data_IF_837509204197
#
_entry.id   IF_837509204197
#
_cell.length_a   1.000
_cell.length_b   1.000
_cell.length_c   1.000
_cell.angle_alpha   90.00
_cell.angle_beta   90.00
_cell.angle_gamma   90.00
#
_symmetry.space_group_name_H-M   'P 1'
#
loop_
_entity.id
_entity.type
_entity.pdbx_description
1 polymer ?
#
# COMPACT_ATOMS: atom_id res chain seq x y z
N UNK A 1 51.27 25.26 -56.80
CA UNK A 1 50.27 25.84 -56.87
C UNK A 1 49.01 23.82 -56.71
N UNK A 2 49.41 22.95 -57.12
CA UNK A 2 48.87 21.42 -56.65
C UNK A 2 49.19 21.16 -55.76
N UNK A 3 50.06 21.66 -54.64
CA UNK A 3 50.29 20.67 -53.70
C UNK A 3 48.61 20.89 -52.91
N UNK A 4 48.58 22.17 -52.35
CA UNK A 4 47.76 22.38 -51.72
C UNK A 4 46.51 22.32 -52.10
N UNK A 5 46.21 22.35 -53.29
CA UNK A 5 44.86 21.63 -54.10
C UNK A 5 44.58 19.88 -53.58
N UNK A 6 45.75 19.30 -53.76
CA UNK A 6 45.88 17.67 -53.74
C UNK A 6 45.76 17.42 -51.94
N UNK A 7 46.37 18.24 -50.76
CA UNK A 7 45.95 17.93 -49.48
C UNK A 7 44.58 18.23 -49.45
N UNK A 8 43.93 19.54 -50.11
CA UNK A 8 42.51 20.34 -49.76
C UNK A 8 41.89 18.79 -50.05
N UNK A 9 41.62 17.95 -51.55
CA UNK A 9 40.74 17.29 -51.82
C UNK A 9 40.61 16.18 -50.74
N UNK A 10 41.55 15.99 -49.76
CA UNK A 10 42.13 14.29 -49.23
C UNK A 10 41.73 14.53 -48.07
N UNK A 11 41.73 15.80 -47.71
CA UNK A 11 40.85 16.01 -46.04
C UNK A 11 39.47 15.67 -46.09
N UNK A 12 38.75 16.81 -46.92
CA UNK A 12 37.62 16.40 -47.11
C UNK A 12 36.58 14.90 -47.35
N UNK A 13 37.46 14.19 -47.82
CA UNK A 13 37.54 12.70 -47.99
C UNK A 13 37.11 11.76 -46.78
N UNK A 14 38.41 12.15 -45.93
CA UNK A 14 38.49 11.56 -44.89
C UNK A 14 37.72 12.22 -43.55
N UNK A 15 37.64 13.28 -43.86
CA UNK A 15 36.67 13.67 -42.76
C UNK A 15 35.11 13.23 -43.16
N UNK A 16 35.06 12.92 -43.95
CA UNK A 16 33.37 12.52 -44.43
C UNK A 16 33.30 10.96 -43.60
N UNK A 17 34.40 10.05 -44.38
CA UNK A 17 34.44 8.59 -44.44
C UNK A 17 34.80 8.68 -42.47
N UNK A 18 35.70 9.63 -41.94
CA UNK A 18 35.74 9.70 -40.24
C UNK A 18 34.06 9.82 -40.01
N UNK A 19 32.96 10.60 -40.09
CA UNK A 19 31.76 11.40 -40.05
C UNK A 19 30.85 10.03 -40.10
N UNK A 20 31.13 9.28 -40.94
CA UNK A 20 30.37 8.17 -41.32
C UNK A 20 30.70 7.16 -40.49
N UNK A 21 31.87 6.93 -39.73
CA UNK A 21 32.34 5.89 -38.74
C UNK A 21 31.99 5.87 -37.57
N UNK A 22 32.29 7.58 -37.15
CA UNK A 22 31.55 8.05 -35.82
C UNK A 22 30.17 7.35 -35.95
N UNK A 23 29.50 8.22 -36.63
CA UNK A 23 27.69 7.87 -36.88
C UNK A 23 27.46 6.63 -36.77
N UNK A 24 27.97 5.77 -37.35
CA UNK A 24 27.52 4.41 -37.10
C UNK A 24 28.34 3.70 -35.92
N UNK A 25 29.21 4.10 -35.42
CA UNK A 25 29.96 4.16 -34.01
C UNK A 25 28.63 4.57 -32.76
N UNK A 26 28.36 5.40 -32.83
CA UNK A 26 27.15 6.36 -31.89
C UNK A 26 26.35 5.62 -31.66
N UNK A 27 25.37 5.68 -33.67
CA UNK A 27 24.36 4.97 -33.19
C UNK A 27 24.10 3.66 -33.21
N UNK A 28 25.14 2.86 -33.44
CA UNK A 28 25.03 1.15 -33.18
C UNK A 28 25.11 0.81 -31.45
N UNK A 29 25.30 1.73 -30.77
CA UNK A 29 25.30 1.39 -28.74
C UNK A 29 24.19 2.44 -28.81
N UNK A 30 23.04 2.70 -29.43
CA UNK A 30 22.04 3.48 -28.95
C UNK A 30 20.50 2.57 -29.42
N UNK A 31 19.41 2.88 -28.26
CA UNK A 31 18.51 2.39 -28.82
C UNK A 31 17.89 2.56 -29.98
N UNK A 32 16.55 2.38 -30.67
CA UNK A 32 16.26 3.03 -31.95
C UNK A 32 15.58 3.92 -31.56
N UNK A 33 14.62 4.03 -30.60
CA UNK A 33 14.19 5.13 -29.72
C UNK A 33 14.87 6.40 -29.65
N UNK A 34 16.39 5.82 -28.69
CA UNK A 34 16.92 7.13 -28.75
C UNK A 34 17.72 7.99 -29.80
N UNK A 35 17.93 7.21 -30.76
CA UNK A 35 18.44 7.73 -31.99
C UNK A 35 17.21 8.22 -33.19
N UNK A 36 16.24 8.35 -33.04
CA UNK A 36 15.00 9.04 -33.13
C UNK A 36 14.73 10.19 -32.40
N UNK A 37 14.69 10.17 -31.12
CA UNK A 37 14.27 11.29 -30.31
C UNK A 37 15.66 12.06 -29.75
N UNK A 38 17.02 12.04 -29.49
CA UNK A 38 17.56 12.28 -29.18
C UNK A 38 18.59 13.10 -30.04
N UNK A 39 18.06 13.44 -30.89
CA UNK A 39 19.18 14.23 -32.30
C UNK A 39 20.48 15.34 -31.43
N UNK A 40 20.10 16.07 -30.41
CA UNK A 40 20.81 17.00 -30.27
C UNK A 40 22.08 16.56 -29.52
N UNK A 41 21.81 15.04 -28.80
CA UNK A 41 22.35 14.82 -28.03
C UNK A 41 24.14 13.36 -29.44
N UNK A 42 23.69 13.13 -30.18
CA UNK A 42 24.18 12.65 -31.00
C UNK A 42 25.15 13.57 -31.83
N UNK A 43 24.05 14.88 -32.22
CA UNK A 43 24.65 16.10 -32.78
C UNK A 43 26.35 16.71 -32.17
N UNK A 44 26.00 16.51 -31.11
CA UNK A 44 27.23 17.06 -29.57
C UNK A 44 27.78 16.54 -30.14
N UNK A 45 28.04 14.71 -29.36
CA UNK A 45 28.85 13.68 -29.68
C UNK A 45 29.70 13.45 -30.97
N UNK A 46 28.78 13.82 -31.94
CA UNK A 46 30.01 13.43 -33.45
C UNK A 46 30.32 14.76 -33.05
N UNK A 47 30.05 15.95 -33.42
CA UNK A 47 30.82 17.00 -33.11
C UNK A 47 32.02 17.36 -32.48
N UNK A 48 31.82 16.71 -31.32
CA UNK A 48 32.97 16.59 -30.47
C UNK A 48 33.78 15.92 -31.07
N UNK A 49 33.47 14.56 -30.99
CA UNK A 49 34.78 13.51 -31.79
C UNK A 49 35.32 14.14 -32.74
N UNK A 50 34.83 14.70 -33.94
CA UNK A 50 34.71 15.10 -35.67
C UNK A 50 35.87 16.12 -35.10
N UNK A 51 35.71 17.34 -34.22
CA UNK A 51 36.45 18.38 -33.98
C UNK A 51 37.62 17.86 -33.57
N UNK A 52 37.85 17.31 -32.40
CA UNK A 52 39.09 16.77 -32.22
C UNK A 52 40.06 15.82 -33.46
N UNK A 53 39.11 15.18 -33.93
CA UNK A 53 40.09 14.35 -35.26
C UNK A 53 40.76 14.80 -36.46
N UNK A 54 39.77 15.99 -36.83
CA UNK A 54 40.09 16.86 -37.52
C UNK A 54 41.10 17.82 -37.37
N UNK A 55 41.15 18.61 -36.31
CA UNK A 55 42.29 19.59 -35.71
C UNK A 55 43.64 19.08 -36.54
N UNK A 56 44.23 17.84 -36.26
CA UNK A 56 45.30 17.31 -36.85
C UNK A 56 45.44 17.63 -38.63
N UNK A 57 44.13 17.94 -39.27
CA UNK A 57 44.36 18.44 -40.28
C UNK A 57 44.15 19.96 -40.77
N UNK A 58 43.83 20.70 -39.69
CA UNK A 58 43.95 22.46 -39.63
C UNK A 58 41.89 22.51 -40.01
N UNK A 59 40.93 21.93 -39.90
CA UNK A 59 39.90 21.26 -39.98
C UNK A 59 38.99 21.91 -39.05
N UNK A 60 38.50 22.72 -38.09
CA UNK A 60 37.74 23.40 -37.51
C UNK A 60 35.77 22.76 -37.71
N UNK A 61 35.25 21.86 -36.77
CA UNK A 61 34.22 21.48 -37.20
C UNK A 61 33.47 22.25 -36.03
N UNK A 62 32.27 23.40 -36.88
CA UNK A 62 31.92 23.95 -36.09
C UNK A 62 30.25 23.61 -35.64
N UNK A 63 29.45 22.56 -36.51
CA UNK A 63 28.17 22.10 -36.41
C UNK A 63 28.49 20.71 -37.31
N UNK A 64 27.74 19.91 -36.65
CA UNK A 64 27.02 18.49 -37.00
C UNK A 64 25.86 18.08 -37.11
N UNK A 65 24.99 18.05 -38.30
CA UNK A 65 23.39 18.14 -37.96
C UNK A 65 23.17 16.67 -38.76
N UNK A 66 22.53 15.94 -38.36
CA UNK A 66 22.28 14.61 -38.81
C UNK A 66 20.83 14.76 -39.07
N UNK A 67 21.00 14.80 -40.68
CA UNK A 67 19.60 14.08 -41.12
C UNK A 67 18.89 13.72 -40.97
N UNK A 68 17.69 12.87 -41.40
CA UNK A 68 17.31 11.67 -41.49
C UNK A 68 18.27 10.75 -41.33
N UNK A 69 17.68 9.67 -40.13
CA UNK A 69 18.94 8.12 -40.23
C UNK A 69 17.58 7.06 -40.85
N UNK A 70 18.10 6.60 -41.75
CA UNK A 70 17.10 5.73 -42.59
C UNK A 70 17.63 4.10 -41.98
N UNK A 71 18.02 3.37 -41.09
CA UNK A 71 18.93 2.17 -41.47
C UNK A 71 18.24 1.24 -42.61
N UNK A 72 19.50 0.60 -43.25
CA UNK A 72 18.75 -0.40 -44.03
C UNK A 72 17.93 -1.53 -43.32
N UNK A 73 17.01 -2.19 -44.64
CA UNK A 73 15.81 -2.98 -44.04
C UNK A 73 16.67 -4.27 -42.78
N UNK A 74 17.48 -5.05 -43.30
CA UNK A 74 17.78 -6.14 -42.09
C UNK A 74 18.06 -5.30 -40.54
N UNK A 75 18.89 -4.30 -40.91
CA UNK A 75 19.45 -3.65 -39.68
C UNK A 75 18.04 -3.32 -38.52
N UNK A 76 16.86 -2.03 -39.56
CA UNK A 76 16.05 -2.06 -38.86
C UNK A 76 15.18 -2.68 -38.18
N UNK A 77 14.74 -4.38 -38.93
CA UNK A 77 14.39 -5.60 -38.02
C UNK A 77 15.24 -5.96 -36.97
N UNK A 78 15.93 -5.87 -37.09
CA UNK A 78 16.74 -6.09 -35.99
C UNK A 78 16.89 -5.87 -35.05
N UNK A 79 16.83 -4.19 -34.85
CA UNK A 79 17.17 -3.08 -34.31
C UNK A 79 15.39 -3.53 -33.54
N UNK A 80 14.45 -3.08 -33.93
CA UNK A 80 12.98 -3.21 -33.63
C UNK A 80 12.92 -4.80 -32.96
N UNK A 81 12.84 -5.76 -33.17
CA UNK A 81 12.65 -7.08 -33.09
C UNK A 81 13.82 -7.08 -31.30
N UNK A 82 14.92 -6.38 -31.14
CA UNK A 82 15.93 -6.25 -30.29
C UNK A 82 15.22 -5.30 -29.05
N UNK A 83 14.67 -4.04 -29.75
CA UNK A 83 13.87 -3.17 -28.54
C UNK A 83 12.58 -3.79 -28.06
N UNK A 84 12.02 -4.70 -29.38
CA UNK A 84 10.87 -5.46 -28.42
C UNK A 84 11.12 -6.25 -27.25
N UNK A 85 12.11 -7.12 -27.72
CA UNK A 85 12.50 -7.70 -26.56
C UNK A 85 13.10 -7.14 -24.99
N UNK A 86 13.80 -6.19 -25.23
CA UNK A 86 14.07 -5.03 -24.46
C UNK A 86 12.89 -4.82 -23.48
N UNK A 87 12.22 -4.26 -24.17
CA UNK A 87 10.96 -3.59 -23.29
C UNK A 87 10.08 -4.95 -22.84
N UNK A 88 9.54 -5.78 -23.47
CA UNK A 88 9.41 -6.95 -22.99
C UNK A 88 10.14 -7.95 -21.23
N UNK A 89 11.19 -8.10 -21.47
CA UNK A 89 12.05 -8.08 -20.47
C UNK A 89 11.52 -7.27 -19.22
N UNK A 90 11.97 -5.74 -19.56
CA UNK A 90 11.31 -5.06 -18.81
C UNK A 90 9.98 -4.61 -18.14
N UNK A 91 9.32 -5.21 -19.11
CA UNK A 91 7.97 -4.86 -18.30
C UNK A 91 7.42 -6.46 -17.85
N UNK A 92 7.90 -7.69 -18.06
CA UNK A 92 7.90 -9.04 -17.01
C UNK A 92 8.80 -8.63 -16.05
N UNK A 93 9.44 -7.70 -15.97
CA UNK A 93 10.64 -7.64 -14.47
C UNK A 93 9.74 -6.63 -13.84
N UNK A 94 9.21 -5.28 -14.19
CA UNK A 94 8.17 -4.39 -13.65
C UNK A 94 6.56 -5.16 -13.11
N UNK A 95 5.91 -6.12 -13.74
CA UNK A 95 5.07 -7.03 -13.89
C UNK A 95 4.99 -7.54 -12.20
N UNK A 96 6.28 -9.19 -12.37
CA UNK A 96 6.76 -9.56 -11.14
C UNK A 96 7.11 -8.66 -9.54
N UNK A 97 7.50 -7.26 -10.24
CA UNK A 97 7.97 -6.66 -9.36
C UNK A 97 6.76 -6.30 -8.23
N UNK A 98 5.74 -5.88 -9.23
CA UNK A 98 4.52 -5.67 -8.79
C UNK A 98 3.68 -6.17 -8.39
N UNK A 99 3.86 -8.00 -8.70
CA UNK A 99 3.05 -8.84 -8.33
C UNK A 99 3.60 -9.20 -6.72
N UNK A 100 4.98 -8.99 -6.47
CA UNK A 100 5.63 -9.45 -5.30
C UNK A 100 4.99 -8.31 -4.55
N UNK A 101 5.25 -7.23 -4.79
CA UNK A 101 4.97 -6.00 -3.69
C UNK A 101 3.24 -6.25 -3.33
N UNK A 102 2.80 -6.83 -4.65
CA UNK A 102 1.04 -6.63 -3.79
C UNK A 102 1.05 -8.02 -3.07
N UNK A 103 1.27 -9.06 -3.11
CA UNK A 103 0.98 -10.38 -2.50
C UNK A 103 1.59 -10.08 -0.88
N UNK A 104 2.99 -9.00 -0.90
CA UNK A 104 3.30 -8.57 0.56
C UNK A 104 2.36 -7.46 1.40
N UNK A 105 2.21 -7.06 0.51
CA UNK A 105 0.81 -6.04 1.17
C UNK A 105 -0.05 -6.65 1.88
N UNK A 106 -0.85 -7.54 0.45
CA UNK A 106 -2.14 -8.22 1.69
C UNK A 106 -1.88 -9.25 2.44
N UNK A 107 -0.44 -9.95 2.37
CA UNK A 107 -0.08 -10.48 3.77
C UNK A 107 -0.23 -9.75 4.67
N UNK A 108 0.54 -8.59 4.82
CA UNK A 108 0.89 -7.76 5.91
C UNK A 108 -0.82 -6.49 6.11
N UNK A 109 -1.56 -6.77 5.34
CA UNK A 109 -2.77 -6.09 5.90
C UNK A 109 -3.49 -7.03 6.14
N UNK A 110 -3.79 -8.63 5.70
CA UNK A 110 -4.61 -9.99 6.34
C UNK A 110 -3.62 -9.94 7.77
N UNK A 111 -2.36 -9.85 8.36
CA UNK A 111 -1.34 -9.98 9.48
C UNK A 111 -2.38 -8.97 10.17
N UNK A 112 -2.13 -7.90 10.07
CA UNK A 112 -2.89 -6.32 10.83
C UNK A 112 -3.78 -6.84 10.91
N UNK A 113 -5.10 -7.14 10.27
CA UNK A 113 -6.36 -7.53 10.43
C UNK A 113 -7.03 -8.50 11.14
N UNK A 114 -5.98 -9.19 11.70
CA UNK A 114 -6.26 -10.36 12.67
C UNK A 114 -5.21 -9.67 13.61
N UNK A 115 -4.76 -9.23 14.17
CA UNK A 115 -4.00 -8.90 15.41
C UNK A 115 -5.34 -7.67 16.22
N UNK A 116 -5.61 -6.90 15.11
CA UNK A 116 -6.72 -6.00 15.44
C UNK A 116 -7.96 -6.55 15.94
N UNK A 117 -8.19 -7.15 15.08
CA UNK A 117 -9.39 -8.38 15.38
C UNK A 117 -9.45 -9.11 16.80
N UNK A 118 -8.13 -10.02 16.81
CA UNK A 118 -8.05 -10.59 18.13
C UNK A 118 -7.72 -9.53 19.67
N UNK A 119 -7.30 -7.98 19.22
CA UNK A 119 -7.22 -7.39 20.66
C UNK A 119 -8.65 -7.03 20.81
N UNK A 120 -9.81 -6.53 19.51
CA UNK A 120 -10.60 -6.26 20.33
C UNK A 120 -11.94 -7.18 20.50
N UNK A 121 -11.67 -8.25 20.12
CA UNK A 121 -12.66 -9.62 20.98
C UNK A 121 -11.64 -9.50 22.51
N UNK A 122 -10.49 -9.11 22.29
CA UNK A 122 -10.12 -9.12 24.14
C UNK A 122 -10.15 -8.41 24.76
N UNK A 123 -10.75 -6.74 23.99
CA UNK A 123 -10.85 -5.64 24.84
C UNK A 123 -12.57 -6.01 25.10
N UNK A 124 -13.27 -6.54 24.56
CA UNK A 124 -14.87 -6.94 24.43
C UNK A 124 -15.13 -7.64 25.62
N UNK A 125 -14.17 -8.61 25.55
CA UNK A 125 -14.19 -9.96 26.71
C UNK A 125 -13.88 -9.34 28.12
N UNK A 126 -13.03 -8.04 27.82
CA UNK A 126 -13.11 -7.50 29.23
C UNK A 126 -13.91 -6.62 29.75
N UNK A 127 -14.46 -5.74 28.77
CA UNK A 127 -15.74 -5.12 29.22
C UNK A 127 -16.51 -5.50 29.54
N UNK A 128 -16.84 -6.64 29.06
CA UNK A 128 -18.55 -7.47 29.41
C UNK A 128 -17.89 -8.32 30.83
N UNK A 129 -16.72 -8.53 31.31
CA UNK A 129 -16.99 -8.87 32.82
C UNK A 129 -16.85 -8.16 33.45
N UNK A 130 -15.99 -6.77 32.94
CA UNK A 130 -16.37 -5.46 34.02
C UNK A 130 -18.01 -5.36 34.15
N UNK A 131 -18.55 -5.23 33.34
CA UNK A 131 -19.88 -5.07 33.11
C UNK A 131 -21.02 -5.80 34.16
N UNK A 132 -20.65 -7.21 33.84
CA UNK A 132 -21.16 -8.01 34.63
C UNK A 132 -20.87 -8.19 35.88
N UNK A 133 -19.33 -8.08 36.13
CA UNK A 133 -19.32 -7.52 37.70
C UNK A 133 -20.00 -6.19 38.46
N UNK A 134 -19.86 -5.25 37.86
CA UNK A 134 -20.77 -4.13 37.80
C UNK A 134 -21.87 -4.41 38.63
N UNK A 135 -22.87 -5.22 37.62
CA UNK A 135 -24.24 -5.12 37.59
C UNK A 135 -24.74 -5.96 38.86
N UNK A 136 -23.79 -6.77 38.96
CA UNK A 136 -23.93 -8.07 40.38
C UNK A 136 -23.59 -7.40 41.73
N UNK A 137 -23.00 -6.70 41.72
CA UNK A 137 -22.66 -5.39 42.89
C UNK A 137 -23.54 -4.48 42.94
N UNK A 138 -24.26 -4.03 42.09
CA UNK A 138 -25.32 -2.88 41.94
C UNK A 138 -26.60 -3.42 42.50
N UNK A 139 -27.29 -4.62 42.02
CA UNK A 139 -27.94 -5.73 42.19
C UNK A 139 -27.89 -5.87 44.12
N UNK A 140 -26.80 -6.19 44.66
CA UNK A 140 -27.08 -6.51 45.79
C UNK A 140 -26.79 -5.45 46.68
N UNK A 141 -26.04 -4.24 46.07
CA UNK A 141 -26.31 -2.94 46.78
C UNK A 141 -27.76 -2.81 47.07
N UNK A 142 -28.72 -2.65 45.82
CA UNK A 142 -29.96 -2.08 45.84
C UNK A 142 -30.91 -3.38 46.47
N UNK A 143 -30.48 -4.65 46.58
CA UNK A 143 -30.98 -5.56 47.77
C UNK A 143 -31.14 -4.89 49.22
N UNK A 144 -29.76 -5.10 49.59
CA UNK A 144 -29.56 -4.29 50.88
C UNK A 144 -30.17 -3.17 51.49
N UNK A 145 -30.09 -2.02 50.37
CA UNK A 145 -30.90 -1.16 51.02
C UNK A 145 -32.27 -0.77 50.69
N UNK A 146 -33.13 -1.94 50.01
CA UNK A 146 -34.43 -2.09 49.75
C UNK A 146 -34.69 -3.03 51.23
N UNK A 147 -33.74 -4.19 51.92
CA UNK A 147 -34.37 -4.90 53.05
C UNK A 147 -33.93 -3.79 53.87
N UNK A 148 -33.07 -2.22 54.50
CA UNK A 148 -33.22 -1.64 55.41
C UNK A 148 -34.03 -0.77 55.43
N UNK A 149 -34.59 -0.42 53.80
CA UNK A 149 -35.61 0.24 54.38
C UNK A 149 -36.79 -0.38 55.02
N UNK A 150 -37.47 -1.73 54.17
CA UNK A 150 -37.89 -2.29 55.02
C UNK A 150 -37.92 -2.22 56.36
N UNK A 151 -36.60 -2.70 56.83
CA UNK A 151 -36.49 -2.91 58.40
C UNK A 151 -36.48 -1.62 59.28
N UNK A 152 -36.39 -0.39 58.54
CA UNK A 152 -36.39 0.93 59.93
C UNK A 152 -38.34 1.14 59.51
N UNK A 153 -38.84 0.92 58.22
CA UNK A 153 -40.28 1.14 58.09
C UNK A 153 -41.01 -0.17 58.79
N UNK A 154 -40.44 -1.34 59.14
CA UNK A 154 -41.53 -2.42 60.09
C UNK A 154 -40.93 -2.08 61.25
N UNK A 155 -39.48 -1.34 62.06
CA UNK A 155 -39.72 -1.11 63.02
C UNK A 155 -40.03 0.22 63.65
N UNK A 156 -41.06 0.83 62.63
CA UNK A 156 -41.66 2.28 62.84
C UNK A 156 -43.27 1.67 62.94
N UNK A 157 -43.40 0.31 62.57
CA UNK A 157 -45.08 -0.38 63.04
C UNK A 157 -45.46 -0.99 64.37
N UNK A 158 -45.58 0.37 65.69
CA UNK A 158 -45.55 0.30 66.68
C UNK A 158 -46.23 -1.41 66.95
N UNK A 159 -45.80 -1.42 68.12
CA UNK A 159 -46.65 -2.96 68.41
C UNK A 159 -47.89 -3.55 68.42
N UNK A 160 -48.54 -2.35 69.20
CA UNK A 160 -50.17 -2.36 68.21
C UNK A 160 -50.30 -2.74 67.28
N UNK A 161 -49.76 -2.50 65.99
CA UNK A 161 -50.08 -2.38 64.76
C UNK A 161 -49.73 -3.73 64.53
N UNK A 162 -48.94 -4.53 64.87
CA UNK A 162 -48.73 -5.99 64.55
C UNK A 162 -49.59 -6.67 66.01
N UNK A 163 -49.93 -6.59 66.87
CA UNK A 163 -51.27 -7.07 67.51
C UNK A 163 -52.55 -6.84 66.94
N UNK A 164 -52.43 -6.19 66.13
CA UNK A 164 -54.13 -5.85 64.90
C UNK A 164 -54.34 -6.68 64.54
N UNK A 165 -53.06 -6.33 63.39
CA UNK A 165 -53.15 -7.78 62.28
C UNK A 165 -53.04 -8.98 62.64
N UNK A 166 -52.34 -9.44 63.55
CA UNK A 166 -52.26 -10.65 64.28
C UNK A 166 -53.94 -11.33 64.80
N UNK A 167 -54.51 -10.54 65.73
CA UNK A 167 -55.82 -10.59 65.63
C UNK A 167 -57.13 -10.69 64.55
N UNK A 168 -56.65 -9.76 63.87
CA UNK A 168 -57.67 -10.48 62.06
C UNK A 168 -57.15 -11.03 61.57
N UNK A 169 -55.48 -11.76 60.99
CA UNK A 169 -55.43 -13.00 61.25
C UNK A 169 -55.92 -14.21 61.46
N UNK A 170 -56.18 -14.45 62.89
CA UNK A 170 -56.74 -15.32 64.16
C UNK A 170 -57.95 -15.21 63.47
N UNK A 171 -58.73 -13.98 63.64
CA UNK A 171 -60.32 -14.00 63.28
C UNK A 171 -60.76 -14.62 61.55
N UNK A 172 -59.43 -14.33 60.93
CA UNK A 172 -59.94 -14.96 59.62
C UNK A 172 -59.40 -16.68 59.87
N UNK A 173 -58.26 -16.56 60.20
CA UNK A 173 -58.49 -18.25 60.07
C UNK A 173 -59.69 -19.06 61.33
N UNK A 174 -59.78 -18.35 62.54
CA UNK A 174 -61.36 -18.58 62.69
C UNK A 174 -62.67 -19.01 62.11
N UNK A 175 -62.64 -17.77 61.33
CA UNK A 175 -63.73 -18.11 60.27
C UNK A 175 -63.66 -18.91 59.11
N UNK A 176 -62.29 -19.38 58.94
CA UNK A 176 -61.75 -20.33 57.82
C UNK A 176 -62.14 -21.77 58.34
N UNK A 177 -63.28 -22.40 57.66
CA UNK A 177 -64.04 -24.05 57.32
C UNK A 177 -62.74 -24.81 57.60
N UNK A 178 -63.38 -24.74 59.29
CA UNK A 178 -62.47 -26.26 59.65
C UNK A 178 -62.42 -27.45 58.72
N UNK A 179 -60.94 -27.78 58.37
CA UNK A 179 -60.65 -29.27 57.42
C UNK A 179 -60.74 -30.06 58.52
N UNK A 180 -61.41 -30.81 58.30
CA UNK A 180 -61.13 -32.23 59.74
C UNK A 180 -60.14 -32.81 59.19
N UNK A 181 -59.44 -32.69 59.82
CA UNK A 181 -57.79 -33.72 59.97
C UNK A 181 -58.51 -35.23 60.92
N UNK A 182 -58.21 -36.29 59.66
CA UNK A 182 -58.90 -37.46 60.20
C UNK A 182 -57.37 -38.40 60.05
N UNK A 183 -57.08 -38.73 60.93
CA UNK A 183 -56.00 -39.94 61.53
C UNK A 183 -56.10 -40.76 62.44
N UNK A 184 -56.10 -42.43 62.41
CA UNK A 184 -55.72 -42.82 61.06
C UNK A 184 -56.79 -43.97 60.72
#
# INVERSE_FOLDING_TARGET
GSLAVFQVQNYRVATLALAQTTLRSVIGDMELDEVLYNRDSINARLRDILDEATDKWGVRVEAVEIKTVDPVGPVKAAMEEQTAAERQRRAAVLRSDGEKRSAILVAEGAKRARILQAEGLRQSRILEAEGARMATILEAQGESQRLRILSMGAATLDAKALTVLSLDTATNMASGQATKIIFP
#
